data_IF_817002491302
#
_entry.id   IF_817002491302
#
_cell.length_a   1.000
_cell.length_b   1.000
_cell.length_c   1.000
_cell.angle_alpha   90.00
_cell.angle_beta   90.00
_cell.angle_gamma   90.00
#
_symmetry.space_group_name_H-M   'P 1'
#
loop_
_entity.id
_entity.type
_entity.pdbx_description
1 polymer ?
#
# COMPACT_ATOMS: atom_id res chain seq x y z
N UNK A 1 -15.93 -9.96 24.76
CA UNK A 1 -16.10 -10.68 23.78
C UNK A 1 -16.38 -9.85 22.48
N UNK A 2 -15.43 -8.87 21.59
CA UNK A 2 -16.32 -8.30 20.70
C UNK A 2 -17.20 -8.88 19.56
N UNK A 3 -18.45 -9.08 19.45
CA UNK A 3 -19.48 -9.52 18.16
C UNK A 3 -18.21 -9.89 17.02
N UNK A 4 -17.70 -11.20 16.81
CA UNK A 4 -17.64 -11.07 15.54
C UNK A 4 -18.13 -10.78 14.59
N UNK A 5 -19.14 -10.69 14.40
CA UNK A 5 -19.80 -10.02 13.05
C UNK A 5 -19.57 -8.82 12.90
N UNK A 6 -19.05 -7.60 14.12
CA UNK A 6 -18.82 -6.68 14.16
C UNK A 6 -17.53 -6.37 13.61
N UNK A 7 -16.54 -7.28 13.70
CA UNK A 7 -15.04 -7.19 12.88
C UNK A 7 -14.63 -7.30 11.73
N UNK A 8 -15.93 -8.16 10.79
CA UNK A 8 -15.85 -8.14 9.48
C UNK A 8 -16.41 -6.86 9.22
N UNK A 9 -17.67 -6.39 9.73
CA UNK A 9 -18.05 -5.37 9.53
C UNK A 9 -17.29 -3.82 9.02
N UNK A 10 -16.57 -3.87 10.23
CA UNK A 10 -15.10 -2.70 10.47
C UNK A 10 -14.17 -3.03 9.36
N UNK A 11 -13.87 -4.16 8.80
CA UNK A 11 -13.14 -4.33 7.43
C UNK A 11 -13.88 -3.79 6.26
N UNK A 12 -14.91 -4.31 6.24
CA UNK A 12 -15.80 -3.63 4.93
C UNK A 12 -16.05 -2.23 5.24
N UNK A 13 -15.82 -1.54 6.06
CA UNK A 13 -16.39 -0.25 6.30
C UNK A 13 -14.81 0.58 5.96
N UNK A 14 -13.80 0.17 6.86
CA UNK A 14 -12.42 0.62 6.89
C UNK A 14 -11.96 0.35 5.07
N UNK A 15 -12.25 -1.03 4.07
CA UNK A 15 -12.01 -1.12 2.69
C UNK A 15 -12.70 0.26 1.96
N UNK A 16 -13.79 0.18 2.37
CA UNK A 16 -14.48 1.26 1.13
C UNK A 16 -14.14 2.81 2.03
N UNK A 17 -14.11 3.44 3.08
CA UNK A 17 -13.41 4.21 3.43
C UNK A 17 -12.07 4.72 2.74
N UNK A 18 -10.91 3.70 2.80
CA UNK A 18 -9.85 3.70 2.21
C UNK A 18 -9.86 3.71 0.66
N UNK A 19 -11.36 2.88 -0.13
CA UNK A 19 -11.33 2.92 -1.42
C UNK A 19 -11.46 4.48 -1.81
N UNK A 20 -12.26 5.31 -1.23
CA UNK A 20 -12.76 6.52 -0.84
C UNK A 20 -11.51 7.53 -0.96
N UNK A 21 -10.45 7.57 -0.08
CA UNK A 21 -10.05 8.19 0.05
C UNK A 21 -8.69 8.02 -1.03
N UNK A 22 -8.18 7.06 -1.29
CA UNK A 22 -7.71 6.82 -2.56
C UNK A 22 -8.09 7.19 -3.65
N UNK A 23 -9.23 7.15 -3.93
CA UNK A 23 -9.82 7.87 -5.01
C UNK A 23 -9.92 9.27 -5.01
N UNK A 24 -10.10 9.70 -4.09
CA UNK A 24 -10.17 11.42 -4.04
C UNK A 24 -9.01 11.88 -4.09
N UNK A 25 -7.86 11.32 -3.66
CA UNK A 25 -6.26 11.72 -3.65
C UNK A 25 -5.53 11.35 -5.08
N UNK A 26 -6.26 10.18 -5.78
CA UNK A 26 -5.60 9.76 -7.19
C UNK A 26 -6.22 10.13 -8.28
N UNK A 27 -7.60 10.10 -7.97
CA UNK A 27 -8.42 10.86 -9.50
C UNK A 27 -7.89 11.73 -10.06
N UNK A 28 -7.73 13.36 -9.22
CA UNK A 28 -7.74 14.36 -9.87
C UNK A 28 -6.31 14.21 -10.51
N UNK A 29 -5.36 13.67 -9.44
CA UNK A 29 -3.81 13.47 -10.69
C UNK A 29 -4.18 12.84 -11.87
N UNK A 30 -4.74 11.76 -12.03
CA UNK A 30 -4.95 10.53 -13.23
C UNK A 30 -5.70 12.10 -14.09
N UNK A 31 -7.03 12.61 -14.07
CA UNK A 31 -7.67 13.49 -14.40
C UNK A 31 -6.62 14.34 -14.96
N UNK A 32 -5.72 14.94 -14.15
CA UNK A 32 -5.03 16.35 -14.82
C UNK A 32 -3.82 15.61 -15.80
N UNK A 33 -3.29 14.47 -15.17
CA UNK A 33 -1.85 14.27 -15.99
C UNK A 33 -1.99 13.15 -17.08
N UNK A 34 -3.10 12.40 -16.98
CA UNK A 34 -3.51 11.42 -17.98
C UNK A 34 -4.52 11.68 -19.06
N UNK A 35 -5.46 12.44 -18.54
CA UNK A 35 -6.87 12.85 -19.60
C UNK A 35 -6.03 14.42 -20.43
N UNK A 36 -6.75 15.54 -19.49
CA UNK A 36 -5.95 17.23 -19.65
C UNK A 36 -4.41 17.52 -20.17
N UNK A 37 -3.82 16.83 -19.51
CA UNK A 37 -2.10 16.86 -19.95
C UNK A 37 -1.35 16.29 -20.75
N UNK A 38 -2.66 15.25 -21.05
CA UNK A 38 -1.59 13.80 -21.97
C UNK A 38 -0.72 14.56 -23.27
N UNK A 39 -1.23 15.62 -23.98
CA UNK A 39 -0.66 15.78 -25.30
C UNK A 39 0.34 16.88 -25.25
N UNK A 40 -0.22 17.86 -23.59
CA UNK A 40 0.92 18.98 -23.68
C UNK A 40 2.26 18.08 -23.19
N UNK A 41 2.29 17.13 -22.18
CA UNK A 41 3.50 16.13 -21.89
C UNK A 41 4.12 15.05 -22.75
N UNK A 42 3.28 15.19 -23.57
CA UNK A 42 3.97 13.67 -24.42
C UNK A 42 5.41 14.32 -24.58
N UNK A 43 5.86 15.80 -24.86
CA UNK A 43 6.70 15.84 -25.85
C UNK A 43 7.66 16.09 -24.29
N UNK A 44 8.06 15.67 -23.04
CA UNK A 44 8.63 15.56 -22.22
C UNK A 44 8.73 14.38 -22.10
N UNK A 45 8.19 12.90 -22.40
CA UNK A 45 8.07 11.74 -22.08
C UNK A 45 9.32 11.18 -22.19
N UNK A 46 9.97 10.74 -21.29
CA UNK A 46 10.89 9.89 -21.61
C UNK A 46 11.00 8.14 -21.82
N UNK A 47 10.32 7.69 -21.65
CA UNK A 47 9.56 6.41 -22.09
C UNK A 47 9.43 6.24 -23.25
N UNK A 48 10.32 5.10 -24.03
CA UNK A 48 10.05 4.83 -25.40
C UNK A 48 8.90 3.81 -25.70
N UNK A 49 8.17 3.59 -24.35
CA UNK A 49 7.08 2.28 -24.91
C UNK A 49 6.00 3.59 -24.82
N UNK A 50 5.32 2.58 -25.58
CA UNK A 50 3.70 2.96 -25.61
C UNK A 50 3.05 3.44 -24.55
N UNK A 51 2.29 4.32 -24.65
CA UNK A 51 1.14 4.61 -23.33
C UNK A 51 0.69 3.61 -22.61
N UNK A 52 0.65 2.92 -21.32
CA UNK A 52 -0.47 2.25 -20.54
C UNK A 52 -1.57 1.96 -21.59
N UNK A 53 -2.44 1.04 -22.03
CA UNK A 53 -3.55 0.51 -22.69
C UNK A 53 -4.45 0.14 -21.22
N UNK A 54 -5.89 0.03 -21.47
CA UNK A 54 -6.47 -0.58 -20.78
C UNK A 54 -6.31 -1.53 -19.89
N UNK A 55 -5.62 -2.84 -20.31
CA UNK A 55 -5.37 -3.89 -19.96
C UNK A 55 -4.13 -3.73 -18.73
N UNK A 56 -3.37 -2.83 -19.13
CA UNK A 56 -2.63 -1.88 -17.56
C UNK A 56 -3.45 -1.03 -16.52
N UNK A 57 -4.29 -0.88 -17.42
CA UNK A 57 -5.48 -0.55 -15.82
C UNK A 57 -6.04 -1.11 -15.33
N UNK A 58 -6.59 -2.20 -15.53
CA UNK A 58 -7.25 -3.14 -14.88
C UNK A 58 -6.24 -3.87 -14.21
N UNK A 59 -5.27 -3.99 -14.77
CA UNK A 59 -4.44 -4.88 -13.85
C UNK A 59 -3.70 -4.05 -12.30
N UNK A 60 -3.29 -3.08 -12.90
CA UNK A 60 -2.92 -1.77 -11.67
C UNK A 60 -4.17 -1.76 -10.72
N UNK A 61 -5.37 -1.45 -10.81
CA UNK A 61 -6.67 -1.10 -10.32
C UNK A 61 -7.00 -3.07 -9.36
N UNK A 62 -7.03 -3.46 -10.14
CA UNK A 62 -6.53 -4.89 -9.44
C UNK A 62 -5.85 -5.60 -8.33
N UNK A 63 -4.99 -5.32 -8.31
CA UNK A 63 -3.37 -5.12 -7.40
C UNK A 63 -3.52 -3.80 -6.61
N UNK A 64 -4.17 -2.94 -6.68
CA UNK A 64 -4.88 -1.71 -6.00
C UNK A 64 -5.99 -2.28 -4.87
N UNK A 65 -7.08 -2.32 -5.45
CA UNK A 65 -7.68 -3.16 -4.85
C UNK A 65 -7.59 -4.19 -3.95
N UNK A 66 -6.76 -5.18 -4.02
CA UNK A 66 -6.13 -5.97 -3.28
C UNK A 66 -5.37 -5.30 -2.06
N UNK A 67 -4.55 -4.41 -2.34
CA UNK A 67 -3.46 -3.77 -1.36
C UNK A 67 -4.21 -2.76 -0.49
N UNK A 68 -5.64 -2.35 -1.06
CA UNK A 68 -6.18 -1.57 0.01
C UNK A 68 -7.04 -2.37 0.84
N UNK A 69 -7.62 -3.68 0.53
CA UNK A 69 -8.36 -4.74 1.30
C UNK A 69 -7.22 -5.14 2.37
N UNK A 70 -5.99 -5.21 1.81
CA UNK A 70 -4.96 -5.77 3.10
C UNK A 70 -4.87 -5.16 4.34
N UNK A 71 -4.91 -3.62 3.24
CA UNK A 71 -4.21 -2.04 4.66
C UNK A 71 -5.45 -2.24 5.66
N UNK A 72 -6.81 -2.78 5.10
CA UNK A 72 -8.31 -2.26 5.82
C UNK A 72 -7.84 -3.76 7.06
N UNK A 73 -8.02 -5.04 6.68
CA UNK A 73 -7.51 -5.89 7.94
C UNK A 73 -6.62 -5.57 8.57
N UNK A 74 -5.11 -4.89 8.04
CA UNK A 74 -4.25 -4.74 9.06
C UNK A 74 -4.53 -3.30 9.84
N UNK A 75 -5.16 -2.34 9.91
CA UNK A 75 -5.91 -1.55 10.16
C UNK A 75 -6.95 -1.49 10.92
N UNK A 76 -7.82 -2.58 10.62
CA UNK A 76 -9.06 -2.74 11.54
C UNK A 76 -8.14 -3.94 12.67
N UNK A 77 -7.68 -4.52 12.53
CA UNK A 77 -6.99 -5.67 13.29
C UNK A 77 -5.94 -5.19 14.63
N UNK A 78 -5.30 -3.35 14.19
CA UNK A 78 -4.42 -2.92 15.19
C UNK A 78 -5.32 -2.32 15.89
N UNK A 79 -6.46 -1.37 15.32
CA UNK A 79 -7.71 -0.82 16.14
C UNK A 79 -8.18 -2.04 17.57
N UNK A 80 -8.40 -3.10 16.50
CA UNK A 80 -9.23 -4.22 17.59
C UNK A 80 -7.46 -4.47 18.90
N UNK A 81 -6.68 -4.34 18.39
CA UNK A 81 -5.48 -5.24 19.55
C UNK A 81 -5.63 -3.74 20.67
N UNK A 82 -5.20 -2.20 19.86
CA UNK A 82 -5.43 -1.21 20.72
C UNK A 82 -6.09 -1.10 21.73
N UNK A 83 -7.69 -1.54 21.23
CA UNK A 83 -8.79 -1.55 22.13
C UNK A 83 -8.82 -2.52 23.11
N UNK A 84 -8.20 -3.80 22.93
CA UNK A 84 -7.91 -4.81 23.83
C UNK A 84 -6.45 -4.05 24.82
N UNK A 85 -5.95 -3.85 24.41
CA UNK A 85 -4.49 -2.86 25.63
C UNK A 85 -3.45 -3.81 24.70
N UNK A 86 -3.05 -4.56 23.87
CA UNK A 86 -2.10 -5.23 23.19
C UNK A 86 -0.99 -3.89 22.50
N UNK A 87 -1.21 -2.95 22.19
CA UNK A 87 -0.76 -1.86 21.75
C UNK A 87 -0.23 -1.00 22.88
N UNK A 88 0.97 -0.57 22.00
CA UNK A 88 1.64 0.70 23.15
C UNK A 88 1.47 2.32 22.74
N UNK A 89 0.17 1.79 21.83
CA UNK A 89 0.16 3.53 21.19
C UNK A 89 -0.57 4.79 22.28
N UNK A 90 0.14 5.64 22.36
CA UNK A 90 -0.31 6.63 22.88
C UNK A 90 -1.17 7.57 22.30
N UNK A 91 -2.28 7.86 22.80
CA UNK A 91 -3.25 9.09 22.03
C UNK A 91 -3.48 10.57 22.76
N UNK A 92 -3.08 10.66 24.07
CA UNK A 92 -2.98 11.52 24.83
C UNK A 92 -1.75 12.30 24.89
N UNK A 93 -1.62 13.11 24.27
CA UNK A 93 0.04 14.54 24.36
C UNK A 93 0.03 14.92 25.70
N UNK A 94 -0.98 14.62 26.51
CA UNK A 94 -0.34 15.23 28.01
C UNK A 94 0.26 14.27 28.94
N UNK A 95 0.22 13.18 28.41
CA UNK A 95 1.14 12.01 29.09
C UNK A 95 2.39 11.99 29.17
N UNK A 96 2.94 12.36 27.70
CA UNK A 96 4.55 12.41 27.91
C UNK A 96 4.62 14.01 27.36
N UNK A 97 4.07 14.66 27.11
CA UNK A 97 4.07 16.13 26.57
C UNK A 97 4.64 16.17 25.45
N UNK A 98 4.00 17.92 24.46
CA UNK A 98 4.42 18.41 23.29
C UNK A 98 5.70 17.56 22.83
N UNK A 99 6.78 17.75 23.51
CA UNK A 99 8.01 17.76 23.02
C UNK A 99 8.49 15.77 22.67
N UNK A 100 7.73 14.92 23.23
CA UNK A 100 7.75 13.75 23.15
C UNK A 100 6.86 13.37 21.76
N UNK A 101 6.11 14.01 21.78
CA UNK A 101 5.07 13.85 20.26
C UNK A 101 5.47 14.54 19.42
N UNK A 102 6.50 15.38 19.08
CA UNK A 102 7.08 16.03 17.70
C UNK A 102 8.53 14.64 17.45
N UNK A 103 9.03 14.70 19.02
CA UNK A 103 10.35 13.40 18.42
C UNK A 103 9.84 12.01 18.36
N UNK A 104 8.45 11.38 18.95
CA UNK A 104 7.74 10.56 18.29
C UNK A 104 7.61 10.28 16.89
N UNK A 105 7.04 11.39 16.12
CA UNK A 105 6.94 11.16 15.35
C UNK A 105 7.99 11.44 14.14
N UNK A 106 9.08 12.60 14.25
CA UNK A 106 10.44 12.34 13.44
C UNK A 106 10.98 10.62 14.10
N UNK A 107 10.74 10.40 15.25
CA UNK A 107 11.61 9.20 15.22
C UNK A 107 11.37 7.98 14.28
N UNK A 108 9.19 8.15 14.23
CA UNK A 108 8.32 6.99 13.77
C UNK A 108 8.89 7.31 12.21
N UNK A 109 8.93 8.49 11.69
CA UNK A 109 9.40 8.76 10.24
C UNK A 109 10.71 8.27 9.89
N UNK A 110 12.20 8.52 10.66
CA UNK A 110 13.25 8.41 10.42
C UNK A 110 12.94 6.40 10.38
N UNK A 111 12.35 5.79 11.49
CA UNK A 111 11.99 4.21 11.42
C UNK A 111 11.26 3.54 9.99
N UNK A 112 10.79 4.63 9.45
CA UNK A 112 9.68 3.75 8.55
C UNK A 112 10.77 4.02 6.91
N UNK A 113 10.89 4.87 7.35
CA UNK A 113 12.00 5.54 5.79
C UNK A 113 13.29 4.25 5.82
N UNK A 114 13.92 4.09 7.02
CA UNK A 114 14.99 3.21 7.21
C UNK A 114 14.35 2.16 7.14
N UNK A 115 13.30 1.54 7.44
CA UNK A 115 12.38 0.44 6.93
C UNK A 115 12.21 0.01 5.56
N UNK A 116 11.71 1.16 5.26
CA UNK A 116 10.92 1.08 3.79
C UNK A 116 12.39 1.38 2.83
N UNK A 117 13.58 1.95 3.24
CA UNK A 117 14.28 1.11 2.27
C UNK A 117 15.81 0.41 2.53
N UNK A 118 15.43 -0.73 3.58
CA UNK A 118 16.08 -2.30 3.46
C UNK A 118 15.38 -2.95 2.75
N UNK A 119 13.75 -2.96 3.31
CA UNK A 119 13.19 -3.93 2.91
C UNK A 119 13.00 -3.70 1.31
N UNK A 120 12.80 -2.38 0.77
CA UNK A 120 12.45 -2.23 -0.50
C UNK A 120 13.62 -2.83 -1.56
N UNK A 121 15.41 -2.49 -0.85
CA UNK A 121 16.56 -3.28 -1.54
C UNK A 121 16.63 -4.66 -1.60
N UNK A 122 16.15 -5.05 -0.06
CA UNK A 122 15.56 -6.66 0.16
C UNK A 122 14.87 -7.16 -1.22
N UNK A 123 13.56 -6.75 -1.21
CA UNK A 123 12.79 -7.10 -2.31
C UNK A 123 13.06 -7.09 -3.72
N UNK A 124 14.21 -6.22 -4.09
CA UNK A 124 15.42 -6.05 -5.56
C UNK A 124 15.98 -7.09 -5.47
N UNK A 125 15.99 -7.96 -4.21
CA UNK A 125 16.60 -9.47 -4.38
C UNK A 125 16.59 -10.09 -5.18
N UNK A 126 17.30 -11.00 -6.02
CA UNK A 126 17.05 -11.74 -7.37
C UNK A 126 16.27 -12.92 -6.63
N UNK A 127 16.23 -13.33 -5.37
CA UNK A 127 15.12 -14.85 -5.16
C UNK A 127 13.99 -14.23 -4.35
N UNK A 128 13.69 -12.80 -4.33
CA UNK A 128 12.23 -12.22 -3.74
C UNK A 128 11.94 -11.24 -4.97
N UNK A 129 12.65 -10.65 -5.84
CA UNK A 129 11.96 -9.63 -6.86
C UNK A 129 10.47 -10.31 -7.54
N UNK A 130 10.89 -11.75 -7.50
CA UNK A 130 9.48 -12.00 -8.67
C UNK A 130 8.13 -12.66 -7.49
N UNK A 131 8.72 -12.48 -6.63
CA UNK A 131 7.41 -12.51 -5.37
C UNK A 131 6.78 -11.46 -4.69
N UNK A 132 8.15 -10.55 -4.65
CA UNK A 132 7.35 -9.22 -3.86
C UNK A 132 7.16 -7.99 -4.89
N UNK A 133 8.19 -7.71 -5.62
CA UNK A 133 8.17 -6.56 -6.79
C UNK A 133 8.02 -6.75 -7.74
N UNK A 134 8.11 -7.74 -8.48
CA UNK A 134 7.86 -7.68 -9.98
C UNK A 134 6.60 -6.90 -10.18
N UNK A 135 5.59 -7.07 -9.79
CA UNK A 135 4.30 -6.67 -10.37
C UNK A 135 4.15 -5.09 -10.31
N UNK A 136 4.49 -4.43 -8.93
CA UNK A 136 4.76 -2.89 -9.04
C UNK A 136 6.12 -2.46 -10.59
N UNK A 137 6.65 -3.41 -11.05
CA UNK A 137 7.72 -2.93 -12.02
C UNK A 137 7.14 -3.47 -13.58
N UNK A 138 5.69 -4.58 -13.52
CA UNK A 138 5.56 -4.64 -14.65
C UNK A 138 4.49 -3.73 -15.10
N UNK A 139 4.35 -2.65 -14.25
CA UNK A 139 3.76 -1.02 -15.02
C UNK A 139 4.81 -0.07 -15.40
N UNK A 140 5.31 -0.46 -16.54
CA UNK A 140 6.50 0.16 -17.20
C UNK A 140 5.95 1.58 -17.49
N UNK A 141 4.88 1.59 -17.73
CA UNK A 141 4.16 3.46 -17.87
C UNK A 141 3.45 4.01 -16.53
N UNK A 142 4.13 4.26 -15.12
CA UNK A 142 2.79 4.47 -14.66
C UNK A 142 2.20 5.35 -13.77
N UNK A 143 1.33 4.95 -14.11
CA UNK A 143 0.32 6.29 -14.05
C UNK A 143 -0.09 6.19 -12.23
N UNK A 144 -0.97 7.16 -12.00
CA UNK A 144 -1.30 7.63 -10.44
C UNK A 144 -1.65 6.39 -9.78
N UNK A 145 -2.62 5.56 -11.09
CA UNK A 145 -3.05 4.10 -9.90
C UNK A 145 -2.04 3.31 -9.79
N UNK A 146 -0.58 3.19 -10.47
CA UNK A 146 0.33 2.15 -10.27
C UNK A 146 0.63 2.40 -8.74
N UNK A 147 0.42 3.17 -8.13
CA UNK A 147 0.95 3.85 -6.74
C UNK A 147 0.52 2.68 -6.06
N UNK A 148 -0.75 2.27 -5.97
CA UNK A 148 -1.45 0.78 -4.96
C UNK A 148 -1.10 -0.79 -5.82
N UNK A 149 -0.55 -0.32 -7.01
CA UNK A 149 -0.57 -1.85 -7.54
C UNK A 149 1.27 -2.58 -7.22
N UNK A 150 0.69 -3.12 -5.41
CA UNK A 150 1.62 -3.79 -5.14
C UNK A 150 0.73 -5.47 -5.13
N UNK A 151 2.37 -6.71 -4.98
CA UNK A 151 1.56 -8.00 -4.72
C UNK A 151 1.40 -7.85 -3.58
N UNK A 152 0.23 -8.65 -3.50
CA UNK A 152 -0.30 -9.12 -2.36
C UNK A 152 0.95 -10.43 -1.68
N UNK A 153 1.70 -10.14 -0.92
CA UNK A 153 2.81 -10.99 -0.54
C UNK A 153 2.34 -12.68 0.07
N UNK A 154 0.88 -12.69 -0.19
CA UNK A 154 0.22 -13.77 0.46
C UNK A 154 1.05 -15.06 -0.13
N UNK A 155 1.52 -15.25 -0.88
CA UNK A 155 2.45 -16.85 -1.56
C UNK A 155 3.38 -16.95 -0.34
N UNK A 156 3.24 -16.90 0.98
CA UNK A 156 4.22 -17.50 2.18
C UNK A 156 3.46 -18.88 2.35
N UNK A 157 2.35 -18.69 2.43
CA UNK A 157 1.59 -19.87 2.56
C UNK A 157 1.55 -21.14 2.19
N UNK A 158 1.84 -21.01 0.58
CA UNK A 158 1.91 -22.20 -0.16
C UNK A 158 3.54 -22.51 -0.38
N UNK A 159 4.45 -21.53 0.12
CA UNK A 159 5.79 -22.16 -0.20
C UNK A 159 6.54 -22.86 1.05
N UNK A 160 5.91 -23.10 2.44
CA UNK A 160 6.29 -24.05 2.68
C UNK A 160 5.50 -25.27 2.71
N UNK A 161 4.75 -25.59 1.55
CA UNK A 161 4.69 -26.95 1.06
C UNK A 161 5.67 -26.96 -0.26
N UNK A 162 5.95 -26.13 -0.71
CA UNK A 162 6.52 -26.60 -2.11
C UNK A 162 8.64 -26.41 -2.11
N UNK A 163 8.57 -26.35 -0.83
CA UNK A 163 10.29 -26.47 -0.43
C UNK A 163 10.63 -28.41 -0.03
N UNK A 164 10.01 -28.97 -0.29
CA UNK A 164 10.06 -30.63 -0.02
C UNK A 164 9.76 -31.13 -1.30
N UNK A 165 9.25 -30.85 -2.47
CA UNK A 165 9.76 -31.45 -4.10
C UNK A 165 10.17 -30.74 -5.03
N UNK A 166 11.24 -30.65 -4.96
CA UNK A 166 12.09 -30.29 -6.38
C UNK A 166 13.39 -29.56 -5.88
#
# INVERSE_FOLDING_TARGET
MGNSNQFFLDISEGFLNGAIEYAILVLPFFLLFWIILKNKLKRIRIQEAPRANNHHFIHDLKYTVSTLFIFAVMDVSLLYLQKNGYTLLYDDVNQYGWLFFIFSIVFVLFLHDTFFYWTHRAMHHPKLYHFFHRVHHESTDPSPLTSGSFHPGWKWVCLIFKATNR
#
